data_IF_575097925138
#
_entry.id   IF_575097925138
#
_cell.length_a   1.000
_cell.length_b   1.000
_cell.length_c   1.000
_cell.angle_alpha   90.00
_cell.angle_beta   90.00
_cell.angle_gamma   90.00
#
_symmetry.space_group_name_H-M   'P 1'
#
loop_
_entity.id
_entity.type
_entity.pdbx_description
1 polymer ?
#
# COMPACT_ATOMS: atom_id res chain seq x y z
N UNK A 1 -31.43 -41.25 25.95
CA UNK A 1 -30.57 -40.53 26.85
C UNK A 1 -29.07 -40.71 26.05
N UNK A 2 -28.07 -42.10 26.28
CA UNK A 2 -26.85 -42.15 26.11
C UNK A 2 -26.35 -42.05 24.48
N UNK A 3 -27.58 -42.13 22.90
CA UNK A 3 -27.29 -42.00 21.87
C UNK A 3 -27.29 -40.07 21.67
N UNK A 4 -28.25 -39.41 22.38
CA UNK A 4 -28.16 -37.95 22.45
C UNK A 4 -27.14 -37.18 22.94
N UNK A 5 -26.81 -38.01 23.55
CA UNK A 5 -25.10 -37.80 24.26
C UNK A 5 -24.06 -37.59 23.37
N UNK A 6 -23.92 -38.79 22.86
CA UNK A 6 -23.30 -38.53 21.90
C UNK A 6 -23.14 -37.85 20.54
N UNK A 7 -24.21 -37.67 19.95
CA UNK A 7 -24.37 -36.55 18.58
C UNK A 7 -24.21 -35.12 19.37
N UNK A 8 -24.35 -34.67 20.61
CA UNK A 8 -23.89 -33.73 20.87
C UNK A 8 -22.84 -33.48 21.09
N UNK A 9 -21.80 -34.65 22.10
CA UNK A 9 -20.45 -34.52 21.73
C UNK A 9 -19.99 -34.26 20.38
N UNK A 10 -20.10 -35.40 19.75
CA UNK A 10 -19.68 -35.47 17.81
C UNK A 10 -19.81 -33.62 17.62
N UNK A 11 -20.77 -32.93 17.64
CA UNK A 11 -21.54 -31.61 17.16
C UNK A 11 -20.49 -30.53 17.77
N UNK A 12 -20.40 -30.79 19.21
CA UNK A 12 -18.95 -30.41 20.22
C UNK A 12 -17.84 -30.01 19.37
N UNK A 13 -17.56 -31.24 18.98
CA UNK A 13 -15.94 -31.21 18.45
C UNK A 13 -16.17 -31.06 17.30
N UNK A 14 -17.11 -31.25 16.00
CA UNK A 14 -17.05 -30.50 15.16
C UNK A 14 -17.11 -29.17 15.11
N UNK A 15 -18.01 -28.48 15.77
CA UNK A 15 -17.20 -27.26 15.95
C UNK A 15 -16.17 -26.30 16.56
N UNK A 16 -15.72 -27.29 17.24
CA UNK A 16 -14.51 -26.69 17.55
C UNK A 16 -13.44 -26.66 16.69
N UNK A 17 -13.50 -27.96 16.20
CA UNK A 17 -12.46 -28.37 14.59
C UNK A 17 -12.28 -27.06 13.65
N UNK A 18 -14.39 -26.67 13.13
CA UNK A 18 -14.20 -25.58 12.63
C UNK A 18 -13.52 -24.53 12.93
N UNK A 19 -14.24 -24.57 13.79
CA UNK A 19 -13.53 -23.07 14.68
C UNK A 19 -12.11 -22.76 14.64
N UNK A 20 -10.84 -23.75 14.80
CA UNK A 20 -9.87 -23.90 15.14
C UNK A 20 -9.44 -23.39 13.27
N UNK A 21 -9.84 -24.48 12.49
CA UNK A 21 -9.54 -24.31 11.09
C UNK A 21 -9.89 -22.74 10.57
N UNK A 22 -11.16 -22.00 10.98
CA UNK A 22 -11.15 -20.77 10.32
C UNK A 22 -10.10 -19.74 11.29
N UNK A 23 -9.82 -19.98 12.39
CA UNK A 23 -8.82 -19.34 13.14
C UNK A 23 -7.62 -19.35 12.46
N UNK A 24 -7.11 -20.70 12.25
CA UNK A 24 -6.48 -20.80 11.51
C UNK A 24 -5.67 -20.24 9.76
N UNK A 25 -6.90 -19.75 9.15
CA UNK A 25 -7.51 -19.50 7.97
C UNK A 25 -7.41 -17.66 8.33
N UNK A 26 -7.96 -17.18 8.62
CA UNK A 26 -7.86 -15.77 9.37
C UNK A 26 -6.31 -15.82 9.25
N UNK A 27 -5.57 -16.15 10.33
CA UNK A 27 -4.14 -16.24 10.91
C UNK A 27 -2.79 -16.67 10.22
N UNK A 28 -3.33 -16.97 8.91
CA UNK A 28 -2.28 -17.19 8.01
C UNK A 28 -1.55 -15.72 7.34
N UNK A 29 -0.51 -15.72 7.66
CA UNK A 29 0.10 -14.08 7.34
C UNK A 29 0.02 -14.76 5.38
N UNK A 30 0.18 -13.44 4.65
CA UNK A 30 0.16 -13.62 3.37
C UNK A 30 1.70 -13.61 3.63
N UNK A 31 2.16 -14.40 2.22
CA UNK A 31 3.24 -15.10 1.85
C UNK A 31 3.37 -14.63 0.90
N UNK A 32 5.10 -13.82 0.72
CA UNK A 32 5.71 -13.33 -0.38
C UNK A 32 5.38 -13.91 -1.68
N UNK A 33 5.42 -13.45 -2.57
CA UNK A 33 5.11 -14.14 -4.22
C UNK A 33 6.30 -14.52 -4.45
N UNK A 34 6.18 -15.82 -4.81
CA UNK A 34 7.46 -16.35 -5.11
C UNK A 34 7.65 -16.57 -6.53
N UNK A 35 6.68 -16.02 -7.53
CA UNK A 35 6.80 -15.89 -8.61
C UNK A 35 7.17 -14.41 -9.12
N UNK A 36 8.38 -14.72 -10.22
CA UNK A 36 8.92 -13.73 -10.64
C UNK A 36 9.02 -13.59 -11.76
N UNK A 37 8.00 -14.10 -12.53
CA UNK A 37 7.62 -14.24 -14.19
C UNK A 37 7.36 -12.57 -14.39
N UNK A 38 7.69 -11.98 -15.57
CA UNK A 38 7.46 -11.11 -16.42
C UNK A 38 7.02 -11.00 -17.53
N UNK A 39 6.75 -9.53 -17.80
CA UNK A 39 6.39 -9.21 -19.55
C UNK A 39 7.92 -9.09 -19.77
N UNK A 40 7.88 -9.04 -21.12
CA UNK A 40 9.02 -8.70 -22.06
C UNK A 40 9.19 -7.52 -21.84
N UNK A 41 10.52 -7.38 -21.83
CA UNK A 41 11.50 -5.91 -22.06
C UNK A 41 11.01 -4.80 -22.73
N UNK A 42 10.84 -5.22 -24.13
CA UNK A 42 10.36 -4.26 -24.93
C UNK A 42 8.20 -3.82 -24.61
N UNK A 43 7.87 -4.66 -23.78
CA UNK A 43 6.86 -3.86 -23.35
C UNK A 43 7.03 -2.83 -22.00
N UNK A 44 7.74 -2.64 -21.21
CA UNK A 44 8.18 -1.43 -20.72
C UNK A 44 7.78 -0.14 -21.20
N UNK A 45 7.19 0.69 -20.35
CA UNK A 45 7.01 2.02 -20.56
C UNK A 45 8.62 2.52 -20.96
N UNK A 46 8.60 3.50 -22.10
CA UNK A 46 9.78 4.17 -22.86
C UNK A 46 9.65 5.87 -22.20
N UNK A 47 8.08 6.22 -21.94
CA UNK A 47 8.22 8.00 -21.72
C UNK A 47 7.51 8.08 -20.59
N UNK A 48 8.54 8.93 -20.12
CA UNK A 48 8.16 8.95 -18.42
C UNK A 48 7.17 10.18 -18.79
N UNK A 49 6.36 10.42 -17.45
CA UNK A 49 5.34 11.60 -17.47
C UNK A 49 5.60 12.56 -16.18
N UNK A 50 5.02 13.39 -16.60
CA UNK A 50 5.15 14.59 -15.28
C UNK A 50 4.14 14.11 -14.55
N UNK A 51 4.21 13.59 -12.97
CA UNK A 51 3.92 13.32 -11.82
C UNK A 51 4.10 14.33 -11.21
N UNK A 52 3.13 13.99 -9.82
CA UNK A 52 4.12 14.53 -8.26
C UNK A 52 3.72 13.47 -7.66
N UNK A 53 3.92 12.29 -7.78
CA UNK A 53 3.95 10.94 -6.93
C UNK A 53 5.24 11.08 -6.34
N UNK A 54 5.08 10.78 -4.28
CA UNK A 54 6.05 11.07 -3.77
C UNK A 54 5.80 10.06 -2.97
N UNK A 55 6.90 9.20 -2.53
CA UNK A 55 6.18 8.34 -0.96
C UNK A 55 7.68 8.57 0.07
N UNK A 56 7.66 9.15 0.65
CA UNK A 56 8.89 8.82 1.76
C UNK A 56 8.94 7.80 3.21
N UNK A 57 10.13 7.00 3.06
CA UNK A 57 9.84 6.05 3.95
C UNK A 57 10.98 6.16 4.88
N UNK A 58 10.62 6.44 6.01
CA UNK A 58 11.28 6.66 7.61
C UNK A 58 12.06 5.18 8.03
N UNK A 59 13.76 5.48 8.75
CA UNK A 59 13.82 4.06 9.31
C UNK A 59 14.04 3.28 8.86
N UNK A 60 13.97 2.83 7.35
CA UNK A 60 14.54 1.33 6.99
C UNK A 60 15.66 1.77 6.82
N UNK A 61 15.88 0.20 6.44
CA UNK A 61 17.66 -0.42 5.98
C UNK A 61 17.61 -0.14 4.27
N UNK A 62 18.38 0.15 3.70
CA UNK A 62 18.51 -0.08 2.17
C UNK A 62 18.09 -1.56 1.70
N UNK A 63 18.69 -2.57 2.35
CA UNK A 63 18.03 -4.02 2.15
C UNK A 63 17.09 -4.20 2.23
N UNK A 64 16.54 -3.73 2.83
CA UNK A 64 14.90 -4.51 3.21
C UNK A 64 13.93 -2.99 2.65
N UNK A 65 14.22 -1.97 2.16
CA UNK A 65 13.68 -0.87 1.05
C UNK A 65 13.86 -1.74 -0.31
N UNK A 66 14.83 -2.13 -0.57
CA UNK A 66 15.01 -2.95 -2.35
C UNK A 66 14.22 -3.97 -2.12
N UNK A 67 14.22 -4.85 -1.10
CA UNK A 67 13.35 -5.67 -1.06
C UNK A 67 11.96 -5.68 -1.40
N UNK A 68 11.47 -5.09 -0.26
CA UNK A 68 9.88 -4.32 -0.70
C UNK A 68 9.34 -4.05 -1.23
N UNK A 69 10.20 -3.24 -2.03
CA UNK A 69 9.89 -2.86 -3.69
C UNK A 69 10.04 -3.70 -4.75
N UNK A 70 10.99 -4.57 -4.54
CA UNK A 70 10.97 -5.75 -5.42
C UNK A 70 9.48 -6.82 -5.63
N UNK A 71 9.46 -7.02 -4.25
CA UNK A 71 7.98 -8.00 -3.92
C UNK A 71 6.80 -7.47 -4.15
N UNK A 72 6.85 -5.92 -4.13
CA UNK A 72 5.39 -5.00 -4.48
C UNK A 72 5.62 -5.24 -6.18
N UNK A 73 6.46 -4.78 -7.11
CA UNK A 73 6.80 -5.36 -8.17
C UNK A 73 6.55 -6.57 -8.87
N UNK A 74 6.94 -7.50 -7.82
CA UNK A 74 6.33 -9.00 -8.53
C UNK A 74 4.87 -9.66 -8.36
N UNK A 75 4.67 -8.22 -7.25
CA UNK A 75 3.04 -8.41 -7.28
C UNK A 75 2.09 -7.92 -8.21
N UNK A 76 2.58 -6.56 -8.87
CA UNK A 76 1.56 -6.23 -9.59
C UNK A 76 2.02 -6.10 -11.15
N UNK A 77 3.38 -6.79 -11.61
CA UNK A 77 3.96 -6.53 -12.48
C UNK A 77 4.34 -8.07 -13.64
N UNK A 78 2.79 -8.65 -13.37
CA UNK A 78 2.90 -10.34 -14.14
C UNK A 78 2.60 -10.21 -15.48
N UNK A 79 1.64 -9.92 -15.64
CA UNK A 79 1.35 -9.84 -16.86
C UNK A 79 1.37 -8.24 -17.95
N UNK A 80 1.62 -7.10 -16.89
CA UNK A 80 1.33 -6.13 -17.72
C UNK A 80 2.73 -5.27 -16.56
N UNK A 81 3.43 -4.12 -16.82
CA UNK A 81 3.84 -3.45 -15.90
C UNK A 81 2.99 -2.12 -15.20
N UNK A 82 2.29 -2.39 -14.53
CA UNK A 82 1.83 -1.48 -13.35
C UNK A 82 2.17 -0.40 -12.28
N UNK A 83 3.15 -1.13 -11.99
CA UNK A 83 3.96 -0.14 -11.07
C UNK A 83 5.70 -0.54 -11.42
N UNK A 84 6.07 0.80 -11.63
CA UNK A 84 7.66 1.02 -12.17
C UNK A 84 8.61 2.30 -10.73
N UNK A 85 8.73 1.96 -9.55
CA UNK A 85 9.34 2.77 -8.63
C UNK A 85 10.15 2.88 -8.52
N UNK A 86 10.82 4.01 -8.59
CA UNK A 86 12.27 4.58 -8.35
C UNK A 86 12.77 5.01 -7.09
N UNK A 87 13.52 4.40 -6.47
CA UNK A 87 14.24 4.72 -5.43
C UNK A 87 15.15 5.56 -5.05
N UNK A 88 15.42 6.45 -4.37
CA UNK A 88 16.52 7.35 -4.51
C UNK A 88 16.68 7.29 -2.83
N UNK A 89 18.17 7.10 -2.28
CA UNK A 89 18.26 7.33 -0.71
C UNK A 89 18.66 9.17 -0.67
N UNK A 90 18.15 9.02 0.66
CA UNK A 90 18.38 10.74 1.04
C UNK A 90 18.98 10.55 2.34
N UNK A 91 18.87 9.39 2.95
CA UNK A 91 19.80 9.12 4.04
C UNK A 91 19.59 8.07 4.54
N UNK A 92 20.90 7.72 5.53
CA UNK A 92 20.97 5.75 6.11
C UNK A 92 19.29 5.39 5.95
N UNK A 93 18.95 5.80 7.06
CA UNK A 93 17.52 5.73 7.20
C UNK A 93 16.30 5.92 6.53
N UNK A 94 16.73 6.70 5.45
CA UNK A 94 15.69 7.80 4.87
C UNK A 94 15.29 7.39 3.39
N UNK A 95 14.76 7.14 2.38
CA UNK A 95 14.36 6.99 1.19
C UNK A 95 12.86 7.79 0.34
N UNK A 96 13.26 8.26 -0.63
CA UNK A 96 12.36 8.80 -1.34
C UNK A 96 12.09 8.39 -2.66
N UNK A 97 10.94 7.63 -2.67
CA UNK A 97 10.28 6.44 -3.84
C UNK A 97 9.09 7.67 -4.85
N UNK A 98 9.25 8.08 -6.14
CA UNK A 98 9.15 8.37 -6.79
C UNK A 98 8.43 7.48 -8.77
N UNK A 99 7.69 7.59 -9.04
CA UNK A 99 6.85 7.06 -10.18
C UNK A 99 7.26 7.67 -11.66
N UNK A 100 7.92 7.42 -12.30
CA UNK A 100 8.62 8.24 -13.39
C UNK A 100 7.84 7.58 -14.40
N UNK A 101 6.79 6.40 -14.60
CA UNK A 101 6.23 6.11 -15.41
C UNK A 101 4.83 6.13 -15.24
N UNK A 102 4.84 6.92 -14.18
CA UNK A 102 3.18 6.96 -13.63
C UNK A 102 2.60 5.61 -12.59
N UNK A 103 1.92 5.84 -11.73
CA UNK A 103 0.95 4.55 -11.31
C UNK A 103 -0.23 4.82 -11.43
N UNK A 104 -1.48 3.69 -11.12
CA UNK A 104 -2.31 4.34 -11.24
C UNK A 104 -2.89 4.58 -9.29
N UNK A 105 -3.85 5.54 -9.58
CA UNK A 105 -3.97 6.22 -8.01
C UNK A 105 -4.47 5.26 -6.54
N UNK A 106 -4.79 4.42 -7.61
CA UNK A 106 -5.65 2.97 -6.36
C UNK A 106 -4.00 1.96 -5.99
N UNK A 107 -3.53 1.51 -7.34
CA UNK A 107 -2.28 0.78 -6.87
C UNK A 107 -1.33 1.81 -6.14
N UNK A 108 -1.34 2.97 -6.06
CA UNK A 108 -0.15 4.05 -5.24
C UNK A 108 -0.94 3.71 -3.92
N UNK A 109 -2.12 3.76 -3.66
CA UNK A 109 -2.91 3.36 -2.50
C UNK A 109 -2.53 2.36 -1.74
N UNK A 110 -2.23 1.05 -2.85
CA UNK A 110 -2.30 0.21 -2.21
C UNK A 110 -0.33 -0.29 -1.96
N UNK A 111 0.55 0.72 -2.96
CA UNK A 111 2.09 0.61 -2.58
C UNK A 111 2.31 1.39 -1.32
N UNK A 112 1.51 2.57 -0.46
CA UNK A 112 1.51 3.18 0.67
C UNK A 112 1.00 1.98 1.30
N UNK A 113 0.39 1.23 1.76
CA UNK A 113 -0.40 0.29 2.46
C UNK A 113 0.64 -0.63 2.78
N UNK A 114 1.11 -1.35 1.39
CA UNK A 114 2.26 -2.58 1.27
C UNK A 114 3.55 -1.75 2.05
N UNK A 115 4.24 -0.96 1.64
CA UNK A 115 5.33 -0.27 2.36
C UNK A 115 5.41 -0.50 3.42
N UNK A 116 4.55 0.29 4.33
CA UNK A 116 4.06 0.17 5.55
C UNK A 116 3.98 -1.09 6.17
N UNK A 117 2.89 -1.92 5.91
CA UNK A 117 3.27 -3.71 6.20
C UNK A 117 3.49 -4.34 5.35
N UNK A 118 4.77 -4.71 4.76
CA UNK A 118 5.65 -5.60 4.18
C UNK A 118 5.41 -6.70 4.64
N UNK A 119 5.12 -7.58 3.60
CA UNK A 119 4.93 -9.27 3.81
C UNK A 119 6.36 -9.60 4.23
N UNK A 120 6.75 -10.83 5.14
CA UNK A 120 7.41 -11.24 5.67
C UNK A 120 8.71 -10.25 6.43
N UNK A 121 7.87 -9.10 7.03
CA UNK A 121 9.13 -8.37 8.53
C UNK A 121 7.90 -8.43 9.30
N UNK A 122 8.41 -8.41 10.50
CA UNK A 122 7.79 -8.24 12.01
C UNK A 122 7.86 -7.12 12.40
N UNK A 123 7.85 -5.68 11.64
CA UNK A 123 7.86 -4.83 11.79
C UNK A 123 7.15 -3.81 10.90
N UNK A 124 7.02 -2.75 11.41
CA UNK A 124 5.93 -1.83 10.39
C UNK A 124 6.58 -0.55 10.10
N UNK A 125 7.36 0.17 8.63
CA UNK A 125 8.05 1.23 7.99
C UNK A 125 7.01 2.23 8.07
N UNK A 126 7.57 3.78 8.33
CA UNK A 126 7.15 4.68 8.42
C UNK A 126 7.17 5.17 7.40
N UNK A 127 5.51 5.13 6.24
CA UNK A 127 5.08 5.69 4.94
C UNK A 127 4.37 6.79 5.10
N UNK A 128 5.23 7.71 4.12
CA UNK A 128 3.85 8.84 4.21
C UNK A 128 4.05 9.66 2.44
N UNK A 129 2.67 9.12 1.55
CA UNK A 129 2.50 9.41 0.61
C UNK A 129 2.21 11.24 0.06
N UNK A 130 2.68 11.49 -0.76
CA UNK A 130 2.08 12.72 -1.59
C UNK A 130 1.69 12.51 -3.17
N UNK A 131 0.33 13.17 -3.43
CA UNK A 131 0.44 12.68 -4.91
C UNK A 131 -0.91 14.51 -5.30
N UNK A 132 -1.14 14.90 -6.48
CA UNK A 132 -2.08 15.53 -6.73
C UNK A 132 -3.23 14.64 -7.13
N UNK A 133 -4.47 14.32 -7.12
CA UNK A 133 -5.64 13.54 -7.29
C UNK A 133 -6.55 13.84 -8.63
N UNK A 134 -6.84 12.68 -9.13
CA UNK A 134 -7.84 13.39 -10.56
C UNK A 134 -9.19 13.36 -10.06
N UNK A 135 -9.98 13.77 -10.79
CA UNK A 135 -11.30 13.22 -10.71
C UNK A 135 -11.71 11.98 -11.75
N UNK A 136 -11.00 11.58 -11.93
CA UNK A 136 -10.79 10.12 -12.71
C UNK A 136 -10.69 9.01 -12.26
N UNK A 137 -10.21 9.05 -10.82
CA UNK A 137 -8.84 8.57 -10.11
C UNK A 137 -10.31 7.64 -9.09
N UNK A 138 -10.13 6.65 -8.63
CA UNK A 138 -10.73 5.74 -7.87
C UNK A 138 -11.09 6.43 -6.63
N UNK A 139 -12.38 6.42 -5.77
CA UNK A 139 -12.46 6.70 -4.62
C UNK A 139 -12.15 8.06 -4.80
N UNK A 140 -12.36 9.13 -5.46
CA UNK A 140 -11.40 10.33 -5.64
C UNK A 140 -13.79 11.53 -5.50
N UNK A 141 -13.56 12.29 -5.05
CA UNK A 141 -14.87 12.88 -5.50
C UNK A 141 -14.88 13.94 -5.55
N UNK A 142 -15.32 15.39 -5.75
CA UNK A 142 -15.83 16.65 -5.89
C UNK A 142 -15.14 17.25 -4.93
N UNK A 143 -15.23 17.42 -3.84
CA UNK A 143 -14.57 17.30 -2.66
C UNK A 143 -12.68 17.05 -2.41
N UNK A 144 -12.29 15.95 -3.23
CA UNK A 144 -10.98 15.68 -3.14
C UNK A 144 -10.84 15.45 -4.12
N UNK A 145 -10.99 15.92 -5.92
CA UNK A 145 -11.03 16.08 -6.64
C UNK A 145 -9.96 17.31 -7.26
N UNK A 146 -8.62 17.24 -8.02
CA UNK A 146 -7.69 18.37 -7.85
C UNK A 146 -6.95 18.85 -7.13
N UNK A 147 -6.32 18.31 -5.58
CA UNK A 147 -6.24 17.98 -4.71
C UNK A 147 -4.91 17.85 -4.52
N UNK A 148 -3.85 18.41 -3.84
CA UNK A 148 -2.65 17.94 -3.37
C UNK A 148 -3.39 17.29 -1.98
N UNK A 149 -2.85 15.77 -1.84
CA UNK A 149 -3.57 14.90 -1.21
C UNK A 149 -1.86 14.33 0.18
N UNK A 150 -1.83 14.36 1.20
CA UNK A 150 -0.85 13.36 1.60
C UNK A 150 -1.93 12.01 2.11
N UNK A 151 -1.22 10.99 2.14
CA UNK A 151 -1.73 9.20 1.97
C UNK A 151 -1.22 8.87 3.07
N UNK A 152 -1.02 8.06 4.66
CA UNK A 152 -0.65 7.79 5.06
C UNK A 152 -1.53 6.44 6.15
N UNK A 153 -0.74 5.82 6.52
CA UNK A 153 -1.56 4.44 7.24
C UNK A 153 -1.64 5.14 8.90
N UNK A 154 -2.84 4.98 9.38
CA UNK A 154 -2.94 5.55 10.58
C UNK A 154 -1.96 5.06 11.77
N UNK A 155 -2.00 5.46 12.92
CA UNK A 155 -1.03 5.14 14.09
C UNK A 155 -1.90 4.10 14.61
N UNK A 156 -3.07 3.84 14.48
CA UNK A 156 -4.31 3.06 15.06
C UNK A 156 -4.81 1.90 14.17
N UNK A 157 -4.42 1.88 13.37
CA UNK A 157 -5.02 0.92 12.45
C UNK A 157 -4.67 -0.13 12.58
N UNK A 158 -5.81 -0.93 12.64
CA UNK A 158 -5.80 -2.46 13.67
C UNK A 158 -6.60 -3.76 12.49
N UNK A 159 -7.02 -2.91 11.00
CA UNK A 159 -7.67 -3.62 10.05
C UNK A 159 -6.84 -3.84 8.86
N UNK A 160 -5.52 -3.14 8.55
CA UNK A 160 -4.40 -3.20 8.15
C UNK A 160 -4.93 -3.65 6.24
N UNK A 161 -5.64 -3.12 5.96
CA UNK A 161 -6.42 -3.19 4.41
C UNK A 161 -7.08 -1.69 4.18
N UNK A 162 -6.84 -0.44 4.63
CA UNK A 162 -6.57 0.72 4.60
C UNK A 162 -5.64 1.80 4.73
N UNK A 163 -6.08 2.85 3.78
CA UNK A 163 -4.95 4.25 3.93
C UNK A 163 -5.98 5.09 3.88
N UNK A 164 -5.16 6.12 4.78
CA UNK A 164 -5.74 7.55 4.94
C UNK A 164 -5.40 8.82 4.50
N UNK A 165 -6.52 9.80 3.51
CA UNK A 165 -6.00 10.71 2.83
C UNK A 165 -6.41 11.92 3.28
N UNK A 166 -5.58 12.47 3.73
CA UNK A 166 -5.96 14.29 3.93
C UNK A 166 -5.08 15.26 2.89
N UNK A 167 -6.80 15.94 2.47
CA UNK A 167 -6.11 17.01 1.39
C UNK A 167 -5.55 18.20 1.49
N UNK A 168 -5.11 19.10 1.05
CA UNK A 168 -4.18 20.12 1.69
C UNK A 168 -5.23 21.15 2.27
N UNK A 169 -6.97 21.17 2.16
CA UNK A 169 -7.51 22.09 2.98
C UNK A 169 -8.23 21.37 4.17
N UNK A 170 -7.39 20.04 4.23
CA UNK A 170 -7.56 19.44 5.53
C UNK A 170 -9.22 18.24 5.58
N UNK A 171 -9.75 18.10 4.60
CA UNK A 171 -10.61 17.31 4.50
C UNK A 171 -10.06 15.86 4.57
N UNK A 172 -9.78 14.69 5.68
CA UNK A 172 -9.89 13.24 5.82
C UNK A 172 -10.90 12.27 5.09
N UNK A 173 -10.38 11.45 4.54
CA UNK A 173 -10.91 10.49 4.64
C UNK A 173 -10.28 8.88 4.58
N UNK A 174 -10.79 7.84 4.77
CA UNK A 174 -10.54 6.62 4.99
C UNK A 174 -10.75 5.64 3.70
N UNK A 175 -9.52 5.14 3.05
CA UNK A 175 -9.54 4.69 1.47
C UNK A 175 -9.71 3.27 2.11
N UNK A 176 -10.93 2.25 2.06
CA UNK A 176 -10.90 0.74 2.59
C UNK A 176 -10.54 -0.04 0.95
N UNK A 177 -9.96 -1.09 1.24
CA UNK A 177 -9.59 -2.36 -0.17
C UNK A 177 -10.80 -3.02 -0.22
N UNK A 178 -11.50 -3.57 1.09
CA UNK A 178 -12.82 -4.09 0.99
C UNK A 178 -13.67 -3.73 0.56
N UNK A 179 -14.67 -4.94 -0.18
CA UNK A 179 -15.81 -4.30 -0.63
C UNK A 179 -16.58 -4.01 -0.19
N UNK A 180 -17.36 -2.62 -0.58
CA UNK A 180 -17.94 -1.77 0.23
C UNK A 180 -17.65 -0.80 1.27
N UNK A 181 -16.04 -0.66 1.44
CA UNK A 181 -15.65 0.14 1.91
C UNK A 181 -14.90 1.42 1.75
N UNK A 182 -15.06 1.57 0.36
CA UNK A 182 -14.25 1.81 -0.58
C UNK A 182 -13.67 3.44 -0.30
N UNK A 183 -14.77 4.58 0.11
CA UNK A 183 -14.09 5.47 0.63
C UNK A 183 -15.26 5.69 1.85
N UNK A 184 -14.83 6.43 3.18
CA UNK A 184 -15.07 6.73 3.68
C UNK A 184 -14.84 8.81 4.51
N UNK A 185 -15.57 9.53 4.20
CA UNK A 185 -15.58 10.79 4.87
C UNK A 185 -15.17 10.76 6.36
N UNK A 186 -14.37 11.37 7.00
CA UNK A 186 -14.03 12.02 8.55
C UNK A 186 -14.49 13.46 8.35
N UNK A 187 -15.20 13.16 9.81
CA UNK A 187 -15.35 14.45 10.73
C UNK A 187 -14.39 15.39 10.78
N UNK A 188 -13.08 14.80 10.67
CA UNK A 188 -12.11 15.33 11.12
C UNK A 188 -10.20 14.33 10.81
N UNK A 189 -9.60 15.23 9.71
CA UNK A 189 -8.49 13.73 9.28
C UNK A 189 -7.35 13.78 10.71
N UNK A 190 -7.40 12.39 10.77
CA UNK A 190 -6.46 11.75 11.88
C UNK A 190 -5.42 12.62 11.78
N UNK A 191 -4.57 12.88 10.59
CA UNK A 191 -3.13 13.53 10.50
C UNK A 191 -3.61 14.91 9.63
N UNK A 192 -3.35 15.88 10.06
CA UNK A 192 -3.59 17.13 8.98
C UNK A 192 -2.47 16.93 8.14
N UNK A 193 -2.79 17.84 7.16
CA UNK A 193 -1.87 17.88 5.90
C UNK A 193 -0.72 18.68 5.97
N UNK A 194 0.03 17.84 5.36
CA UNK A 194 1.29 18.80 5.60
C UNK A 194 2.08 18.32 4.09
N UNK A 195 2.63 19.50 3.82
CA UNK A 195 3.19 19.53 2.30
C UNK A 195 3.97 18.32 1.99
N UNK A 196 4.68 17.82 1.01
CA UNK A 196 5.88 17.23 0.73
C UNK A 196 7.21 17.72 1.09
N UNK A 197 8.13 16.82 1.83
CA UNK A 197 9.08 17.98 2.84
C UNK A 197 10.44 18.35 1.30
N UNK A 198 10.11 17.30 0.14
CA UNK A 198 10.98 17.07 -1.31
C UNK A 198 10.70 18.04 -2.38
N UNK A 199 11.35 18.40 -2.89
CA UNK A 199 10.57 18.30 -4.41
C UNK A 199 11.16 17.46 -5.41
N UNK A 200 10.00 16.34 -6.34
CA UNK A 200 10.97 15.53 -7.20
C UNK A 200 11.82 15.73 -7.97
N UNK A 201 11.57 17.18 -8.25
CA UNK A 201 12.52 18.12 -9.38
C UNK A 201 14.04 17.58 -8.97
N UNK A 202 14.40 17.55 -7.52
CA UNK A 202 15.74 17.58 -6.48
C UNK A 202 16.21 16.32 -7.01
N UNK A 203 15.81 14.76 -7.24
CA UNK A 203 16.00 13.40 -7.40
C UNK A 203 16.50 13.57 -8.91
N UNK A 204 16.30 14.45 -9.76
CA UNK A 204 16.18 14.20 -11.71
C UNK A 204 18.34 13.80 -11.26
N UNK A 205 19.11 14.26 -10.85
CA UNK A 205 20.09 14.23 -10.56
C UNK A 205 21.08 12.74 -9.73
N UNK A 206 19.83 12.78 -8.46
CA UNK A 206 20.52 11.55 -7.70
C UNK A 206 20.47 10.35 -8.33
N UNK A 207 21.66 9.67 -7.85
CA UNK A 207 21.51 8.10 -8.06
C UNK A 207 20.20 7.67 -7.62
N UNK A 208 19.91 6.61 -8.21
CA UNK A 208 18.35 6.07 -7.72
C UNK A 208 18.72 4.75 -8.35
N UNK A 209 17.41 3.76 -7.98
CA UNK A 209 17.55 2.32 -8.53
C UNK A 209 16.11 2.06 -8.97
N UNK A 210 15.89 1.83 -9.95
CA UNK A 210 14.59 1.52 -10.47
C UNK A 210 13.70 0.02 -10.37
N UNK A 211 12.72 -0.01 -9.95
CA UNK A 211 12.37 -1.90 -9.61
C UNK A 211 11.38 -1.58 -10.67
N UNK A 212 11.47 -3.41 -10.84
CA UNK A 212 10.02 -3.15 -12.16
C UNK A 212 9.74 -5.28 -11.90
#
# INVERSE_FOLDING_TARGET
MKQQYLILGIIAIVTIVIFIAWTKLKNQKPQPVTDTSRPAESTLPTNKVSNDKLVIVEDADESDIKKILQEFCNSYNKETYQAIPRLTKLSDKKFAITFPFDINFEIYCYFINYVNYPMGFNRHFKTIGWTTTNPSDNWITEKSANKNVMLYVSDFDTEYDNVFLTTFDNIGYKLGFAMGEEKQLLDLPEKNYKKQPIDISEFEAKQHFDFK
#
